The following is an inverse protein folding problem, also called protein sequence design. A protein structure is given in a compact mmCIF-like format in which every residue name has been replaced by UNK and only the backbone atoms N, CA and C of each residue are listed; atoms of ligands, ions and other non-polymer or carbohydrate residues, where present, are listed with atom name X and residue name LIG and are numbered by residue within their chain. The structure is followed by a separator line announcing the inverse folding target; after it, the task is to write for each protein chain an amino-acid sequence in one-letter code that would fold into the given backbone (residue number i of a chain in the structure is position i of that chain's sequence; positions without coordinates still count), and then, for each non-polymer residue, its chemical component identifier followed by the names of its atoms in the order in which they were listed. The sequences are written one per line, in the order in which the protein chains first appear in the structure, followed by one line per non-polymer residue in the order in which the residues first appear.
data_IF_303255206136
#
_entry.id   IF_303255206136
#
_cell.length_a   1.000
_cell.length_b   1.000
_cell.length_c   1.000
_cell.angle_alpha   90.00
_cell.angle_beta   90.00
_cell.angle_gamma   90.00
#
_symmetry.space_group_name_H-M   'P 1'
#
loop_
_entity.id
_entity.type
_entity.pdbx_description
1 polymer ?
#
# COMPACT_ATOMS: atom_id res chain seq x y z
N UNK A 1 7.18 -24.36 57.87
CA UNK A 1 7.52 -24.90 58.97
C UNK A 1 8.73 -26.16 58.71
N UNK A 2 10.02 -25.61 59.16
CA UNK A 2 11.41 -26.19 58.44
C UNK A 2 11.70 -26.70 56.98
N UNK A 3 12.50 -25.95 56.34
CA UNK A 3 13.90 -26.32 55.58
C UNK A 3 14.33 -27.43 55.78
N UNK A 4 15.34 -28.01 54.95
CA UNK A 4 16.63 -28.40 55.12
C UNK A 4 17.09 -28.13 53.53
N UNK A 5 18.25 -27.14 53.51
CA UNK A 5 19.89 -27.03 53.17
C UNK A 5 20.44 -28.06 52.40
N UNK A 6 21.10 -27.46 51.68
CA UNK A 6 22.26 -27.07 51.24
C UNK A 6 22.72 -25.41 50.29
N UNK A 7 24.22 -25.71 51.04
CA UNK A 7 25.02 -24.80 50.89
C UNK A 7 26.11 -25.07 50.20
N UNK A 8 26.88 -24.39 49.75
CA UNK A 8 28.90 -24.59 50.06
C UNK A 8 29.09 -23.78 48.32
N UNK A 9 29.34 -22.65 48.86
CA UNK A 9 30.27 -21.58 48.92
C UNK A 9 31.78 -22.20 48.01
N UNK A 10 31.84 -20.98 47.62
CA UNK A 10 33.17 -19.81 46.98
C UNK A 10 34.57 -20.07 47.70
N UNK A 11 35.53 -19.72 47.09
CA UNK A 11 37.03 -19.54 47.50
C UNK A 11 37.99 -19.15 46.45
N UNK A 12 37.66 -17.82 46.34
CA UNK A 12 38.80 -17.16 45.64
C UNK A 12 40.21 -17.32 46.21
N UNK A 13 41.33 -17.43 45.35
CA UNK A 13 42.97 -17.25 45.62
C UNK A 13 43.13 -16.43 44.74
N UNK A 14 44.09 -15.47 45.52
CA UNK A 14 45.27 -14.50 45.06
C UNK A 14 46.58 -14.98 45.28
N UNK A 15 46.97 -14.83 44.28
CA UNK A 15 48.51 -14.61 44.72
C UNK A 15 49.15 -13.75 43.60
N UNK A 16 49.38 -12.35 44.25
CA UNK A 16 51.29 -11.97 43.79
C UNK A 16 52.23 -12.68 44.03
N UNK A 17 53.49 -12.77 43.24
CA UNK A 17 54.03 -11.12 43.65
C UNK A 17 55.33 -11.87 42.30
N UNK A 18 55.89 -10.19 41.79
CA UNK A 18 57.15 -10.21 41.05
C UNK A 18 58.06 -10.91 39.94
N UNK A 19 57.62 -10.05 39.14
CA UNK A 19 58.79 -9.64 38.12
C UNK A 19 59.85 -9.87 36.92
N UNK A 20 60.26 -9.46 36.23
CA UNK A 20 61.38 -9.29 34.83
C UNK A 20 62.08 -10.12 34.47
N UNK A 21 61.62 -9.29 33.15
CA UNK A 21 62.53 -9.42 32.09
C UNK A 21 62.80 -10.48 30.38
N UNK A 22 62.73 -10.14 29.81
CA UNK A 22 63.26 -10.31 28.76
C UNK A 22 62.85 -11.14 27.48
N UNK A 23 62.64 -10.64 26.10
CA UNK A 23 62.99 -10.86 24.88
C UNK A 23 62.74 -12.37 24.32
N UNK A 24 62.13 -13.27 23.95
CA UNK A 24 62.51 -13.60 22.41
C UNK A 24 60.96 -13.65 21.24
N UNK A 25 60.80 -13.32 20.72
CA UNK A 25 60.25 -13.58 19.47
C UNK A 25 60.24 -15.15 19.43
N UNK A 26 58.74 -15.65 18.71
CA UNK A 26 58.99 -16.76 18.18
C UNK A 26 57.02 -17.13 17.83
N UNK A 27 56.96 -16.84 15.82
CA UNK A 27 55.91 -16.93 15.24
C UNK A 27 54.60 -17.86 15.31
N UNK A 28 53.64 -17.98 15.90
CA UNK A 28 53.02 -19.03 15.75
C UNK A 28 52.84 -19.77 14.26
N UNK A 29 52.84 -21.02 14.06
CA UNK A 29 52.60 -21.43 12.78
C UNK A 29 51.60 -21.02 12.13
N UNK A 30 51.61 -21.01 11.08
CA UNK A 30 50.73 -20.28 9.86
C UNK A 30 49.45 -21.08 9.43
N UNK A 31 48.15 -20.59 10.04
CA UNK A 31 47.15 -21.49 9.72
C UNK A 31 46.38 -20.98 8.03
N UNK A 32 46.63 -21.74 7.34
CA UNK A 32 46.18 -21.11 5.83
C UNK A 32 44.45 -20.68 6.03
N UNK A 33 44.39 -19.50 5.25
CA UNK A 33 43.07 -18.49 5.13
C UNK A 33 42.34 -19.12 4.91
N UNK A 34 41.11 -19.16 5.45
CA UNK A 34 39.60 -19.70 4.91
C UNK A 34 39.37 -18.76 3.75
N UNK A 35 39.06 -19.22 2.52
CA UNK A 35 38.88 -18.00 1.79
C UNK A 35 37.62 -17.45 2.16
N UNK A 36 37.29 -15.96 1.95
CA UNK A 36 36.92 -15.73 2.60
C UNK A 36 35.51 -15.86 1.86
N UNK A 37 34.41 -16.14 2.74
CA UNK A 37 33.18 -16.29 2.17
C UNK A 37 32.98 -14.80 1.43
N UNK A 38 32.27 -14.40 0.19
CA UNK A 38 32.23 -13.41 -0.34
C UNK A 38 31.03 -13.16 0.58
N UNK A 39 31.30 -11.38 1.14
CA UNK A 39 30.12 -10.64 1.65
C UNK A 39 28.85 -10.92 0.84
N UNK A 40 27.83 -11.46 1.05
CA UNK A 40 26.30 -11.15 0.67
C UNK A 40 25.98 -9.76 0.78
N UNK A 41 25.93 -9.68 -0.57
CA UNK A 41 26.13 -7.63 -1.16
C UNK A 41 24.79 -7.46 0.28
N UNK A 42 25.44 -6.55 1.11
CA UNK A 42 24.16 -5.65 1.53
C UNK A 42 22.92 -5.38 1.15
N UNK A 43 21.96 -5.66 1.34
CA UNK A 43 20.56 -4.88 0.71
C UNK A 43 20.72 -3.66 0.31
N UNK A 44 20.47 -3.31 -0.93
CA UNK A 44 20.91 -1.51 -0.66
C UNK A 44 19.81 -0.62 0.06
N UNK A 45 20.17 0.37 0.86
CA UNK A 45 19.41 1.01 1.76
C UNK A 45 18.22 1.66 1.15
N UNK A 46 17.07 0.59 1.49
CA UNK A 46 16.10 1.12 0.46
C UNK A 46 15.50 2.60 1.22
N UNK A 47 15.55 3.32 -0.01
CA UNK A 47 15.45 4.71 0.05
C UNK A 47 13.87 4.93 0.22
N UNK A 48 13.86 5.50 1.15
CA UNK A 48 11.72 5.45 1.69
C UNK A 48 11.91 6.80 1.46
N UNK A 49 12.46 7.49 0.62
CA UNK A 49 11.31 8.53 -0.56
C UNK A 49 11.48 8.51 -1.56
N UNK A 50 12.17 7.81 -2.41
CA UNK A 50 12.80 7.91 -3.79
C UNK A 50 11.35 7.50 -4.68
N UNK A 51 11.26 8.68 -5.06
CA UNK A 51 9.72 8.98 -6.28
C UNK A 51 8.46 9.05 -5.74
N UNK A 52 8.24 9.68 -4.42
CA UNK A 52 7.07 9.97 -3.61
C UNK A 52 7.45 11.58 -4.47
N UNK A 53 6.73 12.06 -5.25
CA UNK A 53 6.02 13.46 -5.58
C UNK A 53 4.60 13.95 -5.36
N UNK A 54 4.41 14.31 -3.87
CA UNK A 54 2.77 15.01 -4.00
C UNK A 54 2.23 15.39 -5.12
N UNK A 55 3.12 16.40 -6.12
CA UNK A 55 2.24 17.10 -6.81
C UNK A 55 1.47 15.96 -8.28
N UNK A 56 2.47 14.45 -7.98
CA UNK A 56 1.39 13.73 -8.71
C UNK A 56 -0.14 13.24 -7.96
N UNK A 57 -0.43 14.03 -7.30
CA UNK A 57 -2.34 13.21 -6.77
C UNK A 57 -2.69 14.01 -6.30
N UNK A 58 -3.99 13.97 -6.43
CA UNK A 58 -5.01 14.74 -5.46
C UNK A 58 -5.38 13.54 -4.85
N UNK A 59 -6.26 14.04 -3.55
CA UNK A 59 -6.63 13.27 -2.29
C UNK A 59 -8.22 13.46 -2.50
N UNK A 60 -8.95 12.50 -2.37
CA UNK A 60 -10.44 12.25 -1.75
C UNK A 60 -10.88 11.79 -0.37
N UNK A 61 -11.22 12.55 0.57
CA UNK A 61 -11.22 12.55 2.09
C UNK A 61 -12.95 11.80 2.01
N UNK A 62 -12.93 11.34 3.78
CA UNK A 62 -13.75 10.26 4.00
C UNK A 62 -15.27 11.70 4.19
N UNK A 63 -15.27 12.88 4.04
CA UNK A 63 -15.67 13.94 4.32
C UNK A 63 -16.33 14.47 3.85
N UNK A 64 -17.59 15.16 3.50
CA UNK A 64 -18.55 15.80 2.74
C UNK A 64 -17.90 17.29 2.51
N UNK A 65 -18.30 17.54 1.05
CA UNK A 65 -17.86 19.50 0.84
C UNK A 65 -18.06 20.37 1.65
N UNK A 66 -19.85 20.16 2.10
CA UNK A 66 -20.27 20.91 3.17
C UNK A 66 -19.72 20.47 4.88
N UNK A 67 -19.33 20.08 4.86
CA UNK A 67 -18.29 19.74 6.21
C UNK A 67 -17.15 20.38 6.41
N UNK A 68 -16.41 20.09 4.90
CA UNK A 68 -14.56 20.05 4.92
C UNK A 68 -15.02 21.51 4.39
N UNK A 69 -15.74 22.28 3.72
CA UNK A 69 -15.55 23.77 3.51
C UNK A 69 -17.04 24.90 3.80
N UNK A 70 -17.30 24.02 4.33
CA UNK A 70 -18.81 25.22 4.90
C UNK A 70 -19.39 24.99 3.47
N UNK A 71 -19.34 24.41 2.27
CA UNK A 71 -20.29 24.58 1.07
C UNK A 71 -19.73 23.56 -0.14
N UNK A 72 -20.56 22.78 -1.13
CA UNK A 72 -20.19 22.28 -2.35
C UNK A 72 -20.86 21.10 -2.21
N UNK A 73 -21.89 20.81 -1.50
CA UNK A 73 -22.75 20.03 -0.72
C UNK A 73 -22.39 18.70 -0.26
N UNK A 74 -23.15 17.43 -0.31
CA UNK A 74 -22.66 16.15 0.14
C UNK A 74 -21.66 15.18 0.03
N UNK A 75 -21.24 15.63 -1.39
CA UNK A 75 -20.18 15.06 -2.50
C UNK A 75 -19.02 14.92 -1.19
N UNK A 76 -17.63 14.21 -1.26
CA UNK A 76 -16.61 13.80 -0.64
C UNK A 76 -15.92 15.12 -1.04
N UNK A 77 -15.33 15.82 -0.35
CA UNK A 77 -14.02 16.67 -0.32
C UNK A 77 -12.70 15.77 -0.87
N UNK A 78 -12.20 16.72 -2.09
CA UNK A 78 -10.98 16.72 -2.38
C UNK A 78 -9.75 17.44 -2.40
N UNK A 79 -9.01 17.51 -1.84
CA UNK A 79 -7.36 18.36 -2.21
C UNK A 79 -6.79 17.77 -3.56
N UNK A 80 -5.84 19.26 -3.32
CA UNK A 80 -5.23 18.97 -5.28
C UNK A 80 -4.56 19.60 -5.25
N UNK A 81 -2.52 19.29 -5.36
CA UNK A 81 -1.80 19.86 -5.52
C UNK A 81 -1.95 21.63 -6.54
N UNK A 82 -2.72 22.24 -6.52
CA UNK A 82 -2.51 23.41 -7.13
C UNK A 82 -4.13 24.30 -6.12
N UNK A 83 -3.78 25.81 -6.46
CA UNK A 83 -5.05 26.46 -6.31
C UNK A 83 -6.14 26.21 -7.15
N UNK A 84 -7.24 25.83 -6.91
CA UNK A 84 -8.46 24.99 -7.85
C UNK A 84 -9.30 25.68 -7.50
N UNK A 85 -10.49 26.63 -7.72
CA UNK A 85 -11.32 26.86 -7.28
C UNK A 85 -12.29 25.61 -6.67
N UNK A 86 -12.66 25.97 -5.59
CA UNK A 86 -14.02 25.22 -4.33
C UNK A 86 -13.00 23.68 -4.29
N UNK A 87 -12.03 24.05 -3.88
CA UNK A 87 -10.76 22.50 -3.38
C UNK A 87 -9.40 23.56 -2.63
N UNK A 88 -9.39 22.99 -1.52
CA UNK A 88 -8.05 23.14 -0.71
C UNK A 88 -6.81 22.62 -1.36
N UNK A 89 -5.33 23.12 -1.31
CA UNK A 89 -4.72 22.40 -1.55
C UNK A 89 -4.16 21.43 -0.66
N UNK A 90 -3.78 20.33 -1.32
CA UNK A 90 -2.71 18.97 -1.22
C UNK A 90 -1.35 19.29 -1.33
N UNK A 91 -0.82 19.53 -0.62
CA UNK A 91 0.80 19.65 0.15
C UNK A 91 1.74 18.48 1.19
N UNK A 92 2.74 18.44 0.95
CA UNK A 92 3.56 17.78 2.37
C UNK A 92 3.38 17.96 3.43
N UNK A 93 2.75 19.23 3.97
CA UNK A 93 2.16 19.92 5.34
C UNK A 93 0.97 19.40 5.22
N UNK A 94 -0.05 18.84 4.43
CA UNK A 94 -1.23 18.52 5.14
C UNK A 94 -1.42 17.68 6.14
N UNK A 95 -1.82 18.48 7.21
CA UNK A 95 -2.42 17.32 8.06
C UNK A 95 -4.00 17.36 8.92
N UNK A 96 -4.24 15.93 8.49
CA UNK A 96 -5.88 15.91 8.19
C UNK A 96 -6.00 14.66 9.10
N UNK A 97 -7.06 14.47 10.06
CA UNK A 97 -7.67 13.57 10.36
C UNK A 97 -7.32 12.50 9.59
N UNK A 98 -7.63 12.48 8.52
CA UNK A 98 -7.82 11.37 7.15
C UNK A 98 -6.57 10.81 6.51
N UNK A 99 -5.73 11.90 6.87
CA UNK A 99 -4.70 12.06 6.25
C UNK A 99 -3.43 12.82 6.62
N UNK A 100 -2.01 12.23 6.97
CA UNK A 100 -1.33 13.46 7.16
C UNK A 100 0.30 12.13 7.42
N UNK A 101 1.16 13.29 6.99
CA UNK A 101 2.60 12.37 7.10
C UNK A 101 3.28 12.61 8.62
N UNK A 102 3.70 11.24 9.08
CA UNK A 102 4.36 10.89 10.39
C UNK A 102 5.36 12.04 9.98
N UNK A 103 5.66 12.25 11.47
CA UNK A 103 7.33 13.06 11.78
C UNK A 103 8.12 11.75 12.60
N UNK A 104 9.50 11.84 11.36
CA UNK A 104 10.26 10.96 12.20
C UNK A 104 11.25 11.13 12.54
N UNK A 105 12.24 11.02 13.61
CA UNK A 105 13.71 12.08 13.72
C UNK A 105 14.14 10.39 13.05
N UNK A 106 14.27 9.51 12.82
CA UNK A 106 14.54 8.17 12.67
C UNK A 106 14.48 8.27 11.19
N UNK A 107 14.31 8.75 10.18
CA UNK A 107 14.57 9.22 8.68
C UNK A 107 13.54 8.81 7.23
N UNK A 108 12.33 8.01 7.98
CA UNK A 108 11.24 7.08 7.37
C UNK A 108 9.63 7.45 7.68
N UNK A 109 9.28 8.90 7.59
CA UNK A 109 8.09 9.06 7.67
C UNK A 109 7.25 8.34 6.92
N UNK A 110 6.18 7.95 7.00
CA UNK A 110 4.86 7.35 6.51
C UNK A 110 3.88 8.24 6.02
N UNK A 111 3.40 8.09 4.84
CA UNK A 111 1.71 8.50 4.66
C UNK A 111 1.04 7.81 5.17
N UNK A 112 0.38 8.09 5.91
CA UNK A 112 -0.57 7.40 6.85
C UNK A 112 -2.30 7.99 6.44
N UNK A 113 -3.38 7.12 5.62
CA UNK A 113 -4.61 7.12 5.92
C UNK A 113 -5.19 6.70 6.55
N UNK A 114 -6.53 7.27 7.03
CA UNK A 114 -7.52 6.91 8.02
C UNK A 114 -8.73 6.67 7.54
N UNK A 115 -9.69 6.38 8.24
CA UNK A 115 -11.15 6.16 8.08
C UNK A 115 -12.02 5.45 9.56
N UNK A 116 -12.32 6.44 10.02
CA UNK A 116 -13.58 5.99 11.29
C UNK A 116 -14.51 5.58 10.63
N UNK A 117 -15.42 4.81 10.56
CA UNK A 117 -16.36 3.94 9.74
C UNK A 117 -17.54 4.54 10.55
N UNK A 118 -17.29 4.90 11.92
CA UNK A 118 -18.30 5.48 13.15
C UNK A 118 -19.31 6.96 12.18
N UNK A 119 -18.16 8.17 11.23
CA UNK A 119 -18.14 8.97 10.65
C UNK A 119 -19.53 9.08 10.18
N UNK A 120 -20.56 10.42 9.81
CA UNK A 120 -21.10 10.09 8.57
C UNK A 120 -20.38 10.68 7.32
N UNK A 121 -20.12 9.28 7.02
CA UNK A 121 -19.14 9.49 5.69
C UNK A 121 -19.40 10.15 4.42
N UNK A 122 -18.44 10.93 3.86
CA UNK A 122 -19.36 10.92 2.19
C UNK A 122 -18.55 10.42 1.32
N UNK A 123 -19.09 10.34 0.15
CA UNK A 123 -18.96 9.16 -1.34
C UNK A 123 -18.84 10.43 -2.53
N UNK A 124 -18.30 9.83 -3.11
CA UNK A 124 -18.42 9.89 -4.76
C UNK A 124 -19.67 9.75 -6.09
N UNK A 125 -20.23 10.09 -6.58
CA UNK A 125 -21.64 9.59 -7.39
C UNK A 125 -21.51 8.22 -7.66
N UNK A 126 -20.23 7.59 -8.41
CA UNK A 126 -20.25 5.97 -8.45
C UNK A 126 -19.23 5.03 -7.29
N UNK A 127 -19.16 5.45 -5.92
CA UNK A 127 -19.11 4.49 -4.56
C UNK A 127 -20.06 5.09 -3.64
N UNK A 128 -20.18 3.69 -2.86
CA UNK A 128 -21.41 3.84 -1.54
C UNK A 128 -20.11 3.19 -0.75
N UNK A 129 -18.61 3.64 -0.81
CA UNK A 129 -18.23 3.72 0.41
C UNK A 129 -17.35 4.76 0.42
N UNK A 130 -16.93 5.31 2.13
CA UNK A 130 -15.85 6.16 2.15
C UNK A 130 -14.10 5.62 2.03
N UNK A 131 -13.57 6.79 1.53
CA UNK A 131 -12.21 6.63 1.39
C UNK A 131 -11.20 8.07 1.91
N UNK A 132 -9.89 7.34 2.44
CA UNK A 132 -9.10 8.38 2.21
C UNK A 132 -7.82 7.92 1.57
N UNK A 133 -8.16 8.18 0.06
CA UNK A 133 -7.12 7.72 -1.68
C UNK A 133 -7.07 8.58 -2.18
N UNK A 134 -5.92 8.65 -2.72
CA UNK A 134 -5.43 9.73 -3.32
C UNK A 134 -5.37 8.82 -5.20
N UNK A 135 -5.51 9.75 -6.14
CA UNK A 135 -5.93 9.19 -7.28
C UNK A 135 -4.68 10.22 -8.09
N UNK A 136 -3.80 9.66 -9.12
CA UNK A 136 -3.06 9.89 -9.81
C UNK A 136 -3.15 11.20 -10.64
N UNK A 137 -2.71 11.74 -11.00
CA UNK A 137 -2.96 13.32 -11.68
C UNK A 137 -1.27 13.36 -13.06
N UNK A 138 -1.67 12.21 -13.90
CA UNK A 138 -0.36 12.07 -14.98
C UNK A 138 0.37 13.30 -15.63
N UNK A 139 -0.38 13.78 -15.86
CA UNK A 139 -0.19 15.31 -16.30
C UNK A 139 0.01 16.34 -15.39
N UNK A 140 0.17 16.26 -14.17
CA UNK A 140 0.41 17.01 -13.33
C UNK A 140 1.66 18.19 -13.65
N UNK A 141 2.95 17.91 -14.18
CA UNK A 141 3.31 19.53 -14.48
C UNK A 141 2.68 20.02 -15.82
N UNK A 142 1.21 20.45 -16.37
CA UNK A 142 0.50 21.27 -17.16
C UNK A 142 -0.09 21.82 -16.35
N UNK A 143 -0.21 22.90 -16.77
CA UNK A 143 -1.43 23.96 -15.89
C UNK A 143 -2.83 22.87 -15.70
N UNK A 144 -3.22 22.10 -16.14
CA UNK A 144 -4.25 21.37 -16.23
C UNK A 144 -5.08 20.61 -15.21
N UNK A 145 -3.71 20.93 -14.23
CA UNK A 145 -4.23 19.94 -12.93
C UNK A 145 -5.52 20.22 -12.28
N UNK A 146 -6.19 21.14 -11.99
CA UNK A 146 -7.52 21.25 -11.79
C UNK A 146 -8.42 20.62 -12.69
N UNK A 147 -8.29 19.82 -13.66
CA UNK A 147 -9.40 19.09 -14.80
C UNK A 147 -8.87 18.13 -14.63
N UNK A 148 -9.55 16.29 -14.46
CA UNK A 148 -9.26 15.27 -14.16
C UNK A 148 -9.08 14.99 -15.39
N UNK A 149 -9.83 15.02 -16.42
CA UNK A 149 -10.04 14.75 -17.66
C UNK A 149 -8.62 14.10 -18.65
N UNK A 150 -7.59 15.42 -18.48
CA UNK A 150 -6.61 15.44 -18.94
C UNK A 150 -5.24 14.58 -18.17
N UNK A 151 -5.79 13.88 -17.41
CA UNK A 151 -4.96 13.61 -15.84
C UNK A 151 -4.88 12.11 -16.17
N UNK A 152 -4.85 11.62 -17.32
CA UNK A 152 -4.96 9.88 -17.46
C UNK A 152 -4.01 10.11 -19.12
N UNK A 153 -3.49 8.53 -18.47
CA UNK A 153 -2.34 7.55 -19.39
C UNK A 153 -3.45 6.82 -20.01
N UNK A 154 -2.60 6.27 -21.72
CA UNK A 154 -3.13 5.25 -22.39
C UNK A 154 -1.78 3.73 -21.81
N UNK A 155 -2.01 2.54 -22.14
CA UNK A 155 -1.66 1.84 -22.23
C UNK A 155 -0.50 1.83 -23.60
N UNK A 156 0.81 2.51 -22.92
CA UNK A 156 1.81 2.58 -24.47
C UNK A 156 3.14 2.89 -23.30
N UNK A 157 3.66 1.49 -23.59
CA UNK A 157 5.60 1.37 -22.64
C UNK A 157 4.82 0.92 -21.11
N UNK A 158 5.61 1.07 -20.23
CA UNK A 158 5.56 0.55 -18.70
C UNK A 158 4.88 1.74 -18.11
N UNK A 159 3.73 0.70 -17.51
CA UNK A 159 3.03 1.83 -16.18
C UNK A 159 3.22 1.42 -15.05
N UNK A 160 4.29 1.52 -13.98
CA UNK A 160 3.71 0.97 -12.40
C UNK A 160 3.74 1.41 -11.52
N UNK A 161 2.82 1.03 -10.73
CA UNK A 161 2.64 1.73 -9.02
C UNK A 161 3.83 0.93 -8.06
N UNK A 162 4.41 1.06 -7.74
CA UNK A 162 5.37 0.33 -6.44
C UNK A 162 5.02 0.93 -5.22
N UNK A 163 4.54 0.03 -3.67
CA UNK A 163 4.55 0.76 -2.97
C UNK A 163 5.02 -0.32 -1.61
N UNK A 164 5.20 0.77 -0.68
CA UNK A 164 5.45 -0.51 0.84
C UNK A 164 4.70 0.18 2.05
N UNK A 165 3.64 -0.51 2.85
CA UNK A 165 2.81 -0.50 3.37
C UNK A 165 2.92 -1.60 4.31
N UNK A 166 1.66 -0.94 5.49
CA UNK A 166 1.21 -1.52 6.42
C UNK A 166 -0.23 -1.41 6.67
N UNK A 167 -0.91 -2.55 7.21
CA UNK A 167 -1.91 -2.25 8.23
C UNK A 167 -1.41 -1.66 9.48
N UNK A 168 -2.38 -0.97 10.21
CA UNK A 168 -1.74 -0.47 11.18
C UNK A 168 -2.93 -0.44 12.34
N UNK A 169 -4.20 -0.01 11.97
CA UNK A 169 -5.50 -0.57 12.60
C UNK A 169 -6.42 -1.17 11.65
N UNK A 170 -7.41 -1.55 12.23
CA UNK A 170 -9.09 -2.45 11.50
C UNK A 170 -9.48 -2.96 12.06
N UNK A 171 -10.91 -2.49 11.74
CA UNK A 171 -11.86 -2.79 12.71
C UNK A 171 -12.36 -3.84 12.99
N UNK A 172 -12.85 -4.06 14.31
CA UNK A 172 -13.63 -5.20 14.46
C UNK A 172 -14.36 -6.11 14.11
N UNK A 173 -14.30 -7.52 13.22
CA UNK A 173 -15.51 -8.22 12.86
C UNK A 173 -16.40 -8.64 13.67
N UNK A 174 -16.77 -8.72 14.60
CA UNK A 174 -17.70 -8.85 15.59
C UNK A 174 -18.74 -7.88 15.53
N UNK A 175 -18.18 -6.38 15.59
CA UNK A 175 -18.74 -5.14 15.85
C UNK A 175 -19.35 -4.56 14.41
N UNK A 176 -18.67 -4.82 13.20
CA UNK A 176 -18.77 -4.67 11.36
C UNK A 176 -19.37 -5.75 11.14
N UNK A 177 -19.61 -7.19 11.85
CA UNK A 177 -20.70 -8.19 10.98
C UNK A 177 -19.99 -8.62 10.21
N UNK A 178 -18.49 -8.61 9.91
CA UNK A 178 -17.99 -8.82 8.47
C UNK A 178 -16.58 -9.12 8.58
N UNK A 179 -15.97 -9.50 8.02
CA UNK A 179 -14.16 -9.35 7.79
C UNK A 179 -13.90 -7.64 7.18
N UNK A 180 -13.06 -7.41 7.56
CA UNK A 180 -12.13 -6.07 7.65
C UNK A 180 -11.41 -6.10 6.11
N UNK A 181 -12.82 -5.54 5.42
CA UNK A 181 -12.13 -5.20 3.59
C UNK A 181 -11.70 -4.56 3.35
N UNK A 182 -10.42 -3.65 2.96
CA UNK A 182 -9.56 -2.22 2.76
C UNK A 182 -8.91 -2.49 1.35
N UNK A 183 -9.43 -1.95 0.50
CA UNK A 183 -8.53 -1.53 -0.92
C UNK A 183 -7.29 -0.59 -1.25
N UNK A 184 -6.36 -1.06 -1.24
CA UNK A 184 -4.81 -0.09 -1.20
C UNK A 184 -4.27 0.40 -2.28
N UNK A 185 -4.85 -0.44 -3.56
CA UNK A 185 -4.34 -0.05 -4.21
C UNK A 185 -5.10 -0.16 -5.64
N UNK A 186 -5.39 0.38 -6.73
CA UNK A 186 -5.86 0.40 -8.20
C UNK A 186 -5.63 0.75 -9.42
N UNK A 187 -6.11 0.22 -10.44
CA UNK A 187 -5.45 0.72 -11.68
C UNK A 187 -7.45 1.01 -12.10
N UNK A 188 -7.70 2.24 -12.36
CA UNK A 188 -8.92 2.79 -12.57
C UNK A 188 -9.53 3.36 -14.06
N UNK A 189 -10.18 2.92 -14.85
CA UNK A 189 -10.43 3.38 -16.23
C UNK A 189 -11.15 4.75 -16.28
N UNK A 190 -10.61 5.62 -16.96
CA UNK A 190 -11.03 7.44 -17.19
C UNK A 190 -12.95 6.70 -17.57
N UNK A 191 -13.20 7.63 -17.25
CA UNK A 191 -14.97 7.48 -17.49
C UNK A 191 -15.28 6.14 -18.12
N UNK A 192 -14.82 4.86 -16.94
CA UNK A 192 -15.28 3.75 -17.04
C UNK A 192 -15.64 3.19 -15.81
N UNK A 193 -16.54 2.80 -15.04
CA UNK A 193 -17.16 2.71 -14.18
C UNK A 193 -16.50 1.70 -13.11
N UNK A 194 -15.71 0.39 -13.32
CA UNK A 194 -15.18 -0.35 -13.42
C UNK A 194 -14.08 -0.33 -13.08
N UNK A 195 -13.07 -0.37 -11.84
CA UNK A 195 -11.30 -0.50 -11.77
C UNK A 195 -11.15 -1.65 -12.57
N UNK A 196 -10.00 -1.54 -13.48
CA UNK A 196 -9.20 -2.45 -14.19
C UNK A 196 -8.90 -4.01 -13.14
N UNK A 197 -8.45 -3.23 -11.71
CA UNK A 197 -8.03 -3.75 -10.81
C UNK A 197 -7.95 -3.33 -9.63
N UNK A 198 -8.37 -3.88 -8.16
CA UNK A 198 -8.21 -3.71 -7.29
C UNK A 198 -7.50 -4.98 -6.02
N UNK A 199 -6.48 -4.03 -5.00
CA UNK A 199 -5.65 -4.70 -4.70
C UNK A 199 -6.30 -4.83 -3.30
N UNK A 200 -6.93 -5.61 -2.65
CA UNK A 200 -7.41 -5.93 -1.48
C UNK A 200 -7.08 -6.48 -0.70
N UNK A 201 -6.64 -6.55 1.08
CA UNK A 201 -6.54 -6.56 2.15
C UNK A 201 -7.71 -7.06 3.08
N UNK A 202 -8.03 -8.43 3.67
CA UNK A 202 -9.54 -8.63 4.09
C UNK A 202 -9.14 -9.66 5.33
N UNK A 203 -8.34 -8.82 6.32
CA UNK A 203 -8.51 -9.45 7.08
C UNK A 203 -7.13 -10.35 7.56
N UNK A 204 -6.28 -10.81 8.64
CA UNK A 204 -5.17 -11.29 8.73
C UNK A 204 -5.19 -12.88 8.01
N UNK A 205 -6.24 -13.48 8.24
CA UNK A 205 -6.20 -15.32 8.01
C UNK A 205 -6.08 -15.42 6.24
N UNK A 206 -6.55 -14.22 5.76
CA UNK A 206 -7.07 -14.54 4.32
C UNK A 206 -5.84 -13.74 3.09
N UNK A 207 -5.76 -14.17 1.82
CA UNK A 207 -5.23 -13.48 0.92
C UNK A 207 -5.09 -12.58 0.43
N UNK A 208 -4.14 -11.59 0.89
CA UNK A 208 -4.60 -10.62 -0.19
C UNK A 208 -4.86 -10.83 -1.76
N UNK A 209 -6.14 -9.91 -2.48
CA UNK A 209 -6.85 -10.02 -3.97
C UNK A 209 -6.51 -9.61 -4.34
N UNK A 210 -5.83 -9.68 -5.75
CA UNK A 210 -6.01 -8.85 -6.64
C UNK A 210 -7.64 -9.01 -7.69
N UNK A 211 -8.34 -8.28 -7.56
CA UNK A 211 -9.74 -7.93 -7.60
C UNK A 211 -9.56 -7.87 -9.11
N UNK A 212 -9.76 -8.26 -10.36
CA UNK A 212 -9.86 -7.73 -12.03
C UNK A 212 -11.13 -8.20 -12.39
N UNK A 213 -11.68 -6.76 -13.75
CA UNK A 213 -12.60 -6.77 -13.83
C UNK A 213 -12.56 -7.66 -15.46
N UNK A 214 -12.82 -8.26 -16.21
CA UNK A 214 -13.05 -8.97 -17.48
C UNK A 214 -12.70 -7.94 -18.21
N UNK A 215 -13.93 -6.89 -18.75
CA UNK A 215 -14.21 -6.47 -19.73
C UNK A 215 -15.07 -4.70 -18.83
N UNK A 216 -15.32 -4.26 -19.88
CA UNK A 216 -16.07 -2.94 -19.12
C UNK A 216 -17.03 -2.77 -20.01
N UNK A 217 -17.87 -1.77 -19.76
CA UNK A 217 -18.39 -0.92 -21.47
C UNK A 217 -18.26 0.80 -20.57
N UNK A 218 -17.83 1.69 -21.44
CA UNK A 218 -17.14 3.00 -21.57
C UNK A 218 -18.25 3.75 -21.32
N UNK A 219 -18.43 5.41 -21.31
CA UNK A 219 -19.06 6.06 -20.42
C UNK A 219 -19.69 6.06 -19.81
N UNK A 220 -19.01 5.34 -18.61
CA UNK A 220 -19.79 5.03 -17.30
C UNK A 220 -20.77 4.39 -17.09
N UNK A 221 -21.34 3.60 -18.02
CA UNK A 221 -22.23 2.49 -18.54
C UNK A 221 -22.49 1.45 -17.31
N UNK A 222 -23.09 1.20 -17.05
CA UNK A 222 -23.24 -0.27 -16.36
C UNK A 222 -23.38 -1.13 -17.17
N UNK A 223 -22.38 -2.25 -16.99
CA UNK A 223 -21.67 -3.46 -17.67
C UNK A 223 -22.11 -4.70 -17.05
N UNK A 224 -23.47 -5.41 -17.15
CA UNK A 224 -24.56 -6.25 -16.62
C UNK A 224 -23.54 -7.54 -17.35
N UNK A 225 -22.84 -7.65 -18.32
CA UNK A 225 -21.62 -8.96 -18.85
C UNK A 225 -20.31 -9.22 -18.28
N UNK A 226 -20.20 -8.27 -17.85
CA UNK A 226 -18.83 -8.23 -17.26
C UNK A 226 -18.78 -8.69 -15.54
N UNK A 227 -17.51 -9.54 -15.71
CA UNK A 227 -17.11 -10.69 -14.70
C UNK A 227 -16.02 -10.03 -13.78
N UNK A 228 -15.97 -10.50 -12.69
CA UNK A 228 -14.98 -10.19 -11.71
C UNK A 228 -14.02 -11.63 -11.43
N UNK A 229 -12.75 -11.90 -11.71
CA UNK A 229 -12.21 -12.88 -10.62
C UNK A 229 -11.03 -12.20 -9.96
N UNK A 230 -10.38 -13.51 -9.15
CA UNK A 230 -9.12 -12.46 -8.47
C UNK A 230 -8.34 -13.41 -8.08
N UNK A 231 -7.23 -12.96 -8.30
CA UNK A 231 -5.64 -13.07 -8.18
C UNK A 231 -5.34 -13.41 -6.51
N UNK A 232 -4.88 -14.75 -5.77
CA UNK A 232 -4.58 -14.35 -4.61
C UNK A 232 -2.61 -13.81 -4.23
N UNK A 233 -2.26 -13.19 -3.29
CA UNK A 233 -0.99 -12.72 -3.60
C UNK A 233 -0.32 -12.52 -2.20
N UNK A 234 -0.36 -14.10 -1.67
CA UNK A 234 0.01 -14.13 -0.42
C UNK A 234 -0.67 -13.67 0.88
N UNK A 235 -0.48 -14.04 2.28
CA UNK A 235 -1.25 -13.47 3.64
C UNK A 235 -0.13 -12.36 4.13
N UNK A 236 -1.06 -11.61 4.70
CA UNK A 236 -0.03 -10.69 5.54
C UNK A 236 -0.72 -10.04 7.09
N UNK A 237 -0.39 -10.46 8.04
CA UNK A 237 -1.02 -9.93 9.13
C UNK A 237 -1.05 -8.56 9.53
N UNK A 238 -1.43 -7.65 10.45
CA UNK A 238 -1.42 -6.05 10.51
C UNK A 238 0.06 -6.13 10.70
N UNK A 239 0.55 -4.71 11.18
CA UNK A 239 2.06 -4.50 11.49
C UNK A 239 2.47 -5.19 10.73
N UNK A 240 2.50 -5.82 9.59
CA UNK A 240 3.58 -6.26 9.42
C UNK A 240 4.31 -5.64 7.49
N UNK A 241 5.41 -4.90 7.52
CA UNK A 241 5.62 -4.35 6.27
C UNK A 241 5.41 -5.41 5.26
N UNK A 242 4.79 -4.86 3.88
CA UNK A 242 5.10 -6.00 2.47
C UNK A 242 4.78 -4.75 1.61
N UNK A 243 5.12 -4.85 0.17
CA UNK A 243 5.37 -4.17 -0.92
C UNK A 243 3.87 -5.10 -1.46
N UNK A 244 3.74 -3.81 -2.68
CA UNK A 244 2.79 -4.38 -3.81
C UNK A 244 3.40 -3.72 -5.16
N UNK A 245 3.67 -4.52 -6.16
CA UNK A 245 4.08 -3.71 -7.41
C UNK A 245 2.67 -4.14 -8.53
N UNK A 246 1.73 -3.05 -8.62
CA UNK A 246 0.96 -3.40 -10.09
C UNK A 246 1.54 -2.45 -11.21
N UNK A 247 1.57 -3.22 -12.88
CA UNK A 247 2.51 -3.06 -13.62
C UNK A 247 1.76 -3.57 -14.56
N UNK A 248 1.56 -2.58 -15.94
CA UNK A 248 0.77 -2.43 -16.73
C UNK A 248 1.15 -1.94 -18.13
N UNK A 249 1.02 -2.50 -19.47
CA UNK A 249 2.06 -2.77 -20.17
C UNK A 249 1.18 -2.98 -21.65
N UNK A 250 1.86 -3.08 -22.59
CA UNK A 250 0.98 -3.56 -24.02
C UNK A 250 0.70 -5.17 -24.40
N UNK A 251 1.34 -5.83 -23.13
CA UNK A 251 1.00 -7.32 -23.48
C UNK A 251 0.41 -7.67 -22.10
N UNK A 252 0.26 -6.52 -20.87
CA UNK A 252 -1.04 -7.45 -20.11
C UNK A 252 -0.71 -6.49 -18.80
N UNK A 253 -1.09 -7.28 -17.26
CA UNK A 253 -0.51 -6.80 -16.45
C UNK A 253 0.23 -8.11 -15.45
N UNK A 254 1.27 -7.36 -14.76
CA UNK A 254 1.74 -8.27 -13.31
C UNK A 254 1.44 -7.67 -11.95
N UNK A 255 1.18 -8.32 -11.36
CA UNK A 255 1.07 -8.08 -9.90
C UNK A 255 1.83 -8.70 -9.06
N UNK A 256 2.64 -8.36 -8.34
CA UNK A 256 3.49 -9.41 -7.20
C UNK A 256 2.90 -8.32 -5.82
N UNK A 257 3.50 -8.90 -4.73
CA UNK A 257 3.41 -8.56 -3.52
C UNK A 257 4.65 -9.16 -2.75
N UNK A 258 5.41 -8.70 -2.38
CA UNK A 258 6.42 -8.95 -1.53
C UNK A 258 6.32 -8.58 0.27
N UNK A 259 6.01 -9.83 0.66
CA UNK A 259 6.06 -9.59 2.49
C UNK A 259 6.86 -10.51 3.30
N UNK A 260 7.34 -9.08 4.59
CA UNK A 260 8.39 -9.01 4.93
C UNK A 260 9.92 -9.09 4.76
N UNK A 261 9.66 -8.42 3.48
CA UNK A 261 11.31 -8.56 2.51
C UNK A 261 11.34 -9.97 2.10
N UNK A 262 10.82 -11.10 2.22
CA UNK A 262 10.96 -12.97 1.83
C UNK A 262 10.09 -13.46 0.83
N UNK A 263 8.79 -13.26 1.07
CA UNK A 263 7.57 -13.71 0.22
C UNK A 263 7.16 -13.48 -0.81
N UNK A 264 7.60 -13.52 -1.76
CA UNK A 264 6.91 -12.69 -3.05
C UNK A 264 5.86 -14.03 -3.59
N UNK A 265 4.61 -13.18 -4.19
CA UNK A 265 3.92 -14.19 -4.99
C UNK A 265 3.63 -12.90 -5.91
N UNK A 266 3.95 -13.44 -7.44
CA UNK A 266 3.31 -13.10 -8.54
C UNK A 266 2.15 -13.34 -9.58
N UNK A 267 1.41 -12.84 -10.11
CA UNK A 267 0.49 -12.91 -11.09
C UNK A 267 0.46 -12.43 -12.16
N UNK A 268 0.25 -12.91 -13.37
CA UNK A 268 0.40 -12.45 -14.44
C UNK A 268 -1.04 -12.45 -15.34
N UNK A 269 -1.40 -11.66 -16.06
CA UNK A 269 -2.41 -11.71 -17.03
C UNK A 269 -2.27 -10.98 -18.26
N UNK A 270 -2.08 -11.25 -19.03
CA UNK A 270 -2.22 -10.89 -20.88
C UNK A 270 -3.50 -10.65 -21.45
N UNK A 271 -3.81 -10.15 -22.35
CA UNK A 271 -4.65 -9.12 -22.96
C UNK A 271 -5.11 -10.23 -23.78
N UNK A 272 -6.61 -10.55 -23.69
CA UNK A 272 -7.39 -11.31 -24.81
C UNK A 272 -7.08 -13.04 -24.52
N UNK A 273 -6.00 -13.36 -23.29
CA UNK A 273 -6.12 -14.60 -22.67
C UNK A 273 -6.79 -15.50 -21.57
N UNK A 274 -7.79 -16.50 -21.83
CA UNK A 274 -8.16 -16.50 -21.06
C UNK A 274 -7.46 -17.28 -19.49
N UNK A 275 -8.05 -17.09 -18.70
CA UNK A 275 -7.50 -17.61 -17.07
C UNK A 275 -8.68 -18.38 -16.49
N UNK A 276 -8.44 -19.63 -15.62
CA UNK A 276 -9.16 -20.07 -15.11
C UNK A 276 -8.83 -19.61 -13.38
N UNK A 277 -9.86 -19.19 -12.81
CA UNK A 277 -10.01 -18.70 -11.14
C UNK A 277 -10.24 -19.84 -10.71
N UNK A 278 -10.17 -19.77 -8.68
CA UNK A 278 -10.26 -20.83 -8.17
C UNK A 278 -11.90 -21.28 -8.07
N UNK A 279 -12.61 -20.79 -8.51
CA UNK A 279 -13.77 -21.37 -8.69
C UNK A 279 -13.97 -22.12 -9.74
N UNK A 280 -13.21 -22.87 -10.73
CA UNK A 280 -13.37 -23.31 -11.68
C UNK A 280 -13.95 -22.56 -13.26
N UNK A 281 -14.27 -21.40 -13.12
CA UNK A 281 -14.60 -20.70 -14.06
C UNK A 281 -13.75 -19.87 -14.91
N UNK A 282 -13.83 -19.93 -16.15
CA UNK A 282 -12.85 -19.40 -17.35
C UNK A 282 -13.06 -18.46 -17.56
N UNK A 283 -12.30 -16.84 -17.48
CA UNK A 283 -12.74 -15.23 -17.49
C UNK A 283 -11.22 -15.22 -18.74
N UNK A 284 -12.02 -14.34 -19.66
CA UNK A 284 -10.84 -13.53 -20.50
C UNK A 284 -10.85 -12.15 -20.35
N UNK A 285 -9.60 -12.09 -20.43
CA UNK A 285 -9.29 -10.46 -19.71
C UNK A 285 -9.21 -9.48 -21.11
N UNK A 286 -10.57 -8.71 -21.45
CA UNK A 286 -10.47 -8.26 -22.68
C UNK A 286 -9.43 -7.76 -22.91
N UNK A 287 -9.47 -7.42 -24.48
CA UNK A 287 -8.22 -6.64 -25.35
C UNK A 287 -8.47 -5.08 -25.36
N UNK A 288 -9.77 -5.11 -25.30
CA UNK A 288 -10.76 -3.14 -24.80
C UNK A 288 -9.57 -2.71 -23.86
N UNK A 289 -9.05 -3.34 -22.73
CA UNK A 289 -8.90 -2.73 -21.50
C UNK A 289 -7.29 -2.32 -22.51
N UNK A 290 -6.24 -2.25 -23.34
CA UNK A 290 -5.41 -2.10 -24.15
C UNK A 290 -5.97 -0.66 -24.74
N UNK A 291 -7.29 -0.43 -25.09
CA UNK A 291 -7.35 0.83 -25.63
C UNK A 291 -7.88 2.26 -24.94
N UNK A 292 -7.97 1.90 -23.58
CA UNK A 292 -8.87 2.90 -22.73
C UNK A 292 -7.61 3.49 -22.17
N UNK A 293 -7.56 4.93 -21.38
CA UNK A 293 -7.44 5.53 -20.58
C UNK A 293 -7.21 5.17 -18.90
N UNK A 294 -6.18 5.84 -17.78
CA UNK A 294 -6.25 5.02 -16.91
C UNK A 294 -5.41 5.98 -16.09
N UNK A 295 -5.74 5.64 -14.68
CA UNK A 295 -4.92 6.50 -13.41
C UNK A 295 -4.72 5.10 -12.55
N UNK A 296 -3.53 5.51 -11.56
CA UNK A 296 -3.25 4.74 -10.41
C UNK A 296 -4.23 5.11 -9.35
N UNK A 297 -4.54 4.62 -8.22
CA UNK A 297 -4.60 5.22 -7.27
C UNK A 297 -3.92 4.07 -6.35
N UNK A 298 -3.76 5.13 -4.66
CA UNK A 298 -3.51 4.37 -3.41
C UNK A 298 -3.65 4.77 -1.85
N UNK A 299 -3.86 4.45 -1.06
CA UNK A 299 -4.48 4.34 0.03
C UNK A 299 -5.48 3.49 0.55
N UNK A 300 -6.35 4.43 1.39
CA UNK A 300 -7.88 3.13 1.69
C UNK A 300 -8.68 3.78 1.50
N UNK A 301 -9.06 2.38 1.04
CA UNK A 301 -10.76 2.41 0.25
C UNK A 301 -11.63 1.47 0.99
N UNK A 302 -12.23 1.74 2.37
CA UNK A 302 -12.86 0.46 3.22
C UNK A 302 -13.93 -0.37 2.25
N UNK A 303 -14.08 -1.61 2.24
CA UNK A 303 -14.66 -2.52 1.51
C UNK A 303 -16.50 -2.50 2.62
N UNK A 304 -16.73 -1.49 3.28
CA UNK A 304 -17.38 -1.24 4.70
C UNK A 304 -18.67 -0.12 4.72
N UNK A 305 -19.59 -0.09 4.73
CA UNK A 305 -19.91 1.24 4.54
C UNK A 305 -20.52 1.69 5.79
N UNK A 306 -19.85 3.14 6.20
CA UNK A 306 -19.78 4.17 7.51
C UNK A 306 -21.31 3.57 8.06
N UNK A 307 -21.45 3.44 9.31
CA UNK A 307 -22.56 3.20 10.10
C UNK A 307 -21.99 4.05 11.49
N UNK A 308 -23.01 4.99 12.22
CA UNK A 308 -22.75 5.93 13.55
C UNK A 308 -22.44 4.29 14.65
N UNK A 309 -23.16 2.99 14.40
CA UNK A 309 -22.78 1.99 15.40
C UNK A 309 -21.54 1.38 15.27
N UNK A 310 -20.76 1.85 14.39
CA UNK A 310 -19.08 1.67 14.21
C UNK A 310 -18.54 2.44 15.06
N UNK A 311 -18.94 3.53 15.44
CA UNK A 311 -18.01 4.58 15.90
C UNK A 311 -16.72 3.75 16.76
N UNK A 312 -15.34 4.55 16.41
CA UNK A 312 -14.18 3.83 16.55
C UNK A 312 -13.46 2.61 15.96
N UNK A 313 -14.81 2.36 15.02
CA UNK A 313 -14.05 0.65 13.87
C UNK A 313 -13.35 1.79 13.00
N UNK A 314 -11.83 1.62 13.09
CA UNK A 314 -11.12 2.71 12.06
C UNK A 314 -10.56 1.47 11.31
N UNK A 315 -10.00 2.12 10.14
CA UNK A 315 -9.16 1.75 9.04
C UNK A 315 -7.62 2.55 8.88
N UNK A 316 -6.75 2.25 9.64
CA UNK A 316 -5.21 3.02 9.65
C UNK A 316 -4.49 2.29 8.56
N UNK A 317 -3.54 2.58 7.60
CA UNK A 317 -2.83 2.28 6.84
C UNK A 317 -1.58 3.38 6.44
N UNK A 318 -0.44 2.77 7.29
CA UNK A 318 0.90 3.83 6.86
C UNK A 318 1.39 3.08 5.42
N UNK A 319 1.61 3.96 4.57
CA UNK A 319 2.53 3.63 3.46
C UNK A 319 4.23 4.37 3.51
N UNK A 320 5.07 3.74 3.40
CA UNK A 320 6.55 4.12 3.56
C UNK A 320 6.68 4.45 2.15
N UNK A 321 6.25 3.81 0.97
CA UNK A 321 6.80 4.70 -0.27
C UNK A 321 5.52 4.36 -0.96
N UNK A 322 4.96 5.60 -1.82
CA UNK A 322 4.14 5.12 -2.67
C UNK A 322 5.12 5.78 -4.48
N UNK A 323 5.26 5.01 -5.29
CA UNK A 323 5.97 5.22 -6.46
C UNK A 323 5.39 5.06 -7.66
N UNK A 324 5.17 6.19 -8.64
CA UNK A 324 4.74 5.83 -9.86
C UNK A 324 5.22 6.14 -10.84
N UNK A 325 5.97 4.99 -12.09
CA UNK A 325 6.77 5.02 -12.79
C UNK A 325 6.23 5.12 -14.55
N UNK A 326 6.75 5.82 -15.88
CA UNK A 326 5.48 5.84 -16.69
C UNK A 326 6.81 5.99 -17.75
N UNK A 327 6.84 5.85 -19.06
CA UNK A 327 7.71 5.67 -20.43
C UNK A 327 8.18 6.79 -20.34
#
# INVERSE_FOLDING_TARGET
MNTKNTLIATTLLSFAIIGCNSDKNETPPNIPDVPDVPDVPDVPDECTDCGWDINQWKITLPVSRDDFYGTGGESAAELIPAECTGKDVLDDETELPYFWRTEDDNQNPQLIFSVNLGDEGATTTNSSYVRSELRELFNFETENRCSSSNQNWSITGEHRLNTQLEIQDYPDKSVIGSDPKVIVGQVHGYEIKQALIKLQWEGEEKPIRAIINDSFNENNETCDTCNSFSLNLGTVTANTPWQYTIHVNETGMEISTLIAGKTETTGELKWGETVIDKDGKSYTLSKQWGDAAYYFKAGIYPQVKPDPDFSNQIFQVGFNHINITHP
#
